data_IF_394947565961
#
_entry.id   IF_394947565961
#
_cell.length_a   1.000
_cell.length_b   1.000
_cell.length_c   1.000
_cell.angle_alpha   90.00
_cell.angle_beta   90.00
_cell.angle_gamma   90.00
#
_symmetry.space_group_name_H-M   'P 1'
#
loop_
_entity.id
_entity.type
_entity.pdbx_description
1 polymer ?
#
# COMPACT_ATOMS: atom_id res chain seq x y z
N UNK A 1 13.78 9.40 11.47
CA UNK A 1 13.30 9.68 12.58
C UNK A 1 11.52 9.42 11.57
N UNK A 2 10.51 8.44 12.02
CA UNK A 2 9.02 7.72 11.93
C UNK A 2 8.00 8.96 12.47
N UNK A 3 7.01 9.40 12.39
CA UNK A 3 6.42 10.27 12.70
C UNK A 3 5.39 9.81 14.04
N UNK A 4 5.06 10.16 14.79
CA UNK A 4 4.28 9.56 16.27
C UNK A 4 2.59 9.53 16.35
N UNK A 5 2.45 10.54 15.20
CA UNK A 5 0.81 10.87 15.32
C UNK A 5 0.16 9.56 14.44
N UNK A 6 -0.94 8.94 14.42
CA UNK A 6 -1.64 8.42 13.33
C UNK A 6 -2.29 8.89 11.90
N UNK A 7 -1.88 8.46 11.17
CA UNK A 7 -1.90 8.91 9.97
C UNK A 7 -1.10 8.44 8.46
N UNK A 8 -1.23 9.52 6.88
CA UNK A 8 -0.99 8.94 6.01
C UNK A 8 0.20 10.25 5.81
N UNK A 9 1.59 9.63 5.58
CA UNK A 9 2.89 10.49 5.43
C UNK A 9 3.69 10.02 4.35
N UNK A 10 3.77 11.20 3.14
CA UNK A 10 4.72 11.29 2.28
C UNK A 10 5.66 11.84 2.38
N UNK A 11 7.56 11.30 2.05
CA UNK A 11 8.68 11.64 2.43
C UNK A 11 8.56 12.69 1.21
N UNK A 12 8.98 14.06 1.62
CA UNK A 12 9.59 14.96 0.33
C UNK A 12 10.72 15.15 0.39
N UNK A 13 11.43 14.24 -0.37
CA UNK A 13 12.70 14.21 -0.54
C UNK A 13 13.87 15.45 -0.43
N UNK A 14 13.60 16.57 -1.04
CA UNK A 14 14.00 18.06 -1.13
C UNK A 14 14.01 18.43 0.25
N UNK A 15 13.00 18.37 1.22
CA UNK A 15 13.11 18.74 2.37
C UNK A 15 13.60 17.94 3.26
N UNK A 16 13.86 16.83 3.21
CA UNK A 16 14.02 15.32 4.00
C UNK A 16 13.26 15.16 4.89
N UNK A 17 11.43 15.06 4.60
CA UNK A 17 11.07 15.68 5.98
C UNK A 17 9.20 15.01 5.31
N UNK A 18 8.58 14.18 6.52
CA UNK A 18 7.29 13.95 6.19
C UNK A 18 6.40 14.62 6.09
N UNK A 19 5.52 14.59 5.23
CA UNK A 19 4.48 15.79 4.70
C UNK A 19 2.99 14.62 4.96
N UNK A 20 2.01 15.33 5.95
CA UNK A 20 1.08 14.84 6.77
C UNK A 20 -0.01 15.05 5.46
N UNK A 21 -1.00 13.80 4.83
CA UNK A 21 -1.89 13.84 4.09
C UNK A 21 -3.25 13.97 4.37
N UNK A 22 -4.61 14.70 4.31
CA UNK A 22 -5.29 14.36 4.23
C UNK A 22 -5.85 14.59 3.06
N UNK A 23 -6.94 13.30 3.30
CA UNK A 23 -7.61 13.42 2.23
C UNK A 23 -9.59 12.85 2.52
N UNK A 24 -10.49 13.25 2.09
CA UNK A 24 -11.95 12.51 2.16
C UNK A 24 -12.01 11.45 1.73
N UNK A 25 -11.19 10.64 2.44
CA UNK A 25 -11.22 8.68 1.87
C UNK A 25 -9.73 8.04 2.30
N UNK A 26 -9.22 7.51 1.52
CA UNK A 26 -8.10 6.66 1.20
C UNK A 26 -6.89 7.44 0.58
N UNK A 27 -5.60 7.46 1.30
CA UNK A 27 -4.59 7.89 0.26
C UNK A 27 -4.51 7.03 -1.06
N UNK A 28 -4.57 7.57 -2.35
CA UNK A 28 -4.25 6.89 -3.35
C UNK A 28 -3.24 7.85 -4.40
N UNK A 29 -1.88 7.48 -4.57
CA UNK A 29 -0.98 8.07 -5.27
C UNK A 29 -1.55 8.59 -6.66
N UNK A 30 -1.34 9.58 -6.78
CA UNK A 30 -1.85 10.43 -8.10
C UNK A 30 -0.94 11.05 -9.03
N UNK A 31 0.01 10.89 -8.46
CA UNK A 31 1.28 11.50 -9.29
C UNK A 31 2.21 10.37 -10.03
N UNK A 32 2.42 10.49 -11.33
CA UNK A 32 3.14 9.46 -11.98
C UNK A 32 4.32 8.80 -11.46
N UNK A 33 4.42 7.78 -10.90
CA UNK A 33 5.82 7.21 -10.11
C UNK A 33 5.61 5.88 -9.69
N UNK A 34 6.98 5.64 -9.17
CA UNK A 34 6.43 4.43 -7.75
C UNK A 34 6.45 4.96 -6.97
N UNK A 35 5.24 4.36 -5.45
CA UNK A 35 5.96 4.79 -4.45
C UNK A 35 5.89 3.48 -3.71
N UNK A 36 6.55 3.31 -2.38
CA UNK A 36 7.06 2.72 -1.28
C UNK A 36 6.50 2.58 0.33
N UNK A 37 5.10 2.22 0.62
CA UNK A 37 4.37 2.17 1.24
C UNK A 37 4.54 1.45 2.45
N UNK A 38 4.60 1.75 3.75
CA UNK A 38 4.81 1.45 4.78
C UNK A 38 3.88 1.20 5.64
N UNK A 39 3.16 0.15 5.97
CA UNK A 39 2.05 0.01 6.81
C UNK A 39 2.26 -0.51 7.88
N UNK A 40 1.90 0.32 9.36
CA UNK A 40 2.34 -0.66 10.19
C UNK A 40 1.48 -0.07 11.36
N UNK A 41 1.48 -0.73 12.87
CA UNK A 41 0.44 0.00 14.05
C UNK A 41 1.25 0.07 15.27
N UNK A 42 0.70 0.94 16.08
CA UNK A 42 1.32 1.36 17.26
C UNK A 42 1.83 0.00 18.36
N UNK A 43 0.60 -0.55 18.41
CA UNK A 43 0.63 -2.06 19.10
C UNK A 43 1.54 -3.07 18.54
N UNK A 44 2.22 -3.20 17.33
CA UNK A 44 2.50 -3.92 16.37
C UNK A 44 4.05 -4.34 16.90
N UNK A 45 4.51 -5.63 17.55
CA UNK A 45 6.06 -5.90 18.30
C UNK A 45 6.70 -5.59 16.62
N UNK A 46 6.64 -6.35 16.20
CA UNK A 46 7.37 -6.49 14.70
C UNK A 46 7.66 -5.62 13.78
N UNK A 47 6.74 -4.65 14.09
CA UNK A 47 6.67 -3.51 13.15
C UNK A 47 7.85 -2.74 13.98
N UNK A 48 8.01 -2.54 14.92
CA UNK A 48 9.35 -1.97 16.37
C UNK A 48 10.62 -2.64 15.68
N UNK A 49 10.27 -3.65 15.38
CA UNK A 49 12.40 -4.41 15.11
C UNK A 49 12.45 -3.73 13.41
N UNK A 50 10.96 -4.17 12.44
CA UNK A 50 11.40 -2.97 11.46
C UNK A 50 11.78 -1.70 11.12
N UNK A 51 11.20 -1.12 11.89
CA UNK A 51 11.18 0.40 11.76
C UNK A 51 12.81 1.07 11.85
N UNK A 52 13.80 -0.28 12.31
CA UNK A 52 14.81 0.72 11.66
C UNK A 52 15.64 0.05 10.55
N UNK A 53 15.18 -1.04 10.15
CA UNK A 53 15.33 -1.17 8.59
C UNK A 53 14.82 0.13 7.39
N UNK A 54 13.12 0.45 7.61
CA UNK A 54 13.05 1.92 7.52
C UNK A 54 13.35 3.12 7.79
N UNK A 55 13.76 3.05 9.00
CA UNK A 55 14.83 4.30 9.41
C UNK A 55 16.21 4.45 8.57
N UNK A 56 16.65 3.67 8.42
CA UNK A 56 17.64 3.34 7.63
C UNK A 56 17.41 3.95 6.46
N UNK A 57 16.83 3.03 5.50
CA UNK A 57 16.59 3.54 4.23
C UNK A 57 16.40 5.09 4.47
N UNK A 58 15.30 5.96 4.90
CA UNK A 58 14.95 7.27 4.98
C UNK A 58 16.23 8.17 5.56
N UNK A 59 16.98 8.13 6.22
CA UNK A 59 17.75 8.99 6.88
C UNK A 59 19.03 8.50 5.94
N UNK A 60 19.37 6.94 5.75
CA UNK A 60 21.14 7.04 4.72
C UNK A 60 20.55 6.36 3.10
N UNK A 61 19.65 6.10 2.78
CA UNK A 61 19.75 5.08 1.49
C UNK A 61 18.84 5.75 0.84
N UNK A 62 17.86 6.87 1.46
CA UNK A 62 16.72 7.30 0.50
C UNK A 62 17.22 7.62 -1.21
N UNK A 63 18.46 8.41 -1.12
CA UNK A 63 18.57 8.88 -3.01
C UNK A 63 19.01 8.30 -3.36
N UNK A 64 19.18 6.40 -3.42
CA UNK A 64 19.35 4.93 -3.63
C UNK A 64 17.98 4.67 -4.31
N UNK A 65 17.10 5.24 -3.29
CA UNK A 65 15.79 4.40 -3.42
C UNK A 65 14.76 5.27 -4.96
N UNK A 66 14.13 4.83 -6.01
CA UNK A 66 13.56 5.11 -7.03
C UNK A 66 12.14 4.90 -6.77
N UNK A 67 11.24 5.28 -5.66
CA UNK A 67 10.26 5.18 -5.37
C UNK A 67 9.60 6.04 -4.31
N UNK A 68 8.95 7.15 -4.51
CA UNK A 68 8.65 8.00 -2.95
C UNK A 68 8.20 7.23 -1.74
N UNK A 69 8.80 7.40 -0.72
CA UNK A 69 8.82 6.74 0.35
C UNK A 69 6.97 7.50 0.87
N UNK A 70 6.27 6.39 1.64
CA UNK A 70 4.87 6.74 2.48
C UNK A 70 5.06 5.68 3.23
N UNK A 71 3.89 6.30 4.45
CA UNK A 71 4.10 5.63 6.02
C UNK A 71 2.70 5.78 5.94
N UNK A 72 1.93 4.94 6.24
CA UNK A 72 0.72 4.85 6.84
C UNK A 72 0.82 3.68 8.21
N UNK A 73 -0.17 4.50 9.13
CA UNK A 73 0.17 4.26 10.53
C UNK A 73 -1.27 4.67 11.08
N UNK A 74 -1.53 3.47 12.02
CA UNK A 74 -2.71 3.58 13.34
C UNK A 74 -2.36 2.97 14.21
N UNK A 75 -3.35 3.08 15.13
CA UNK A 75 -3.26 2.36 16.73
C UNK A 75 -3.28 0.88 16.54
N UNK A 76 -4.16 0.31 15.58
CA UNK A 76 -4.25 -1.15 16.00
C UNK A 76 -5.24 -1.08 14.51
N UNK A 77 -4.90 -1.50 13.06
CA UNK A 77 -5.38 -1.35 11.62
C UNK A 77 -6.65 -0.48 11.54
N UNK A 78 -7.22 -0.64 10.54
CA UNK A 78 -8.60 -0.04 10.31
C UNK A 78 -9.65 0.15 11.11
N UNK A 79 -10.03 -0.85 11.99
CA UNK A 79 -10.95 -0.15 12.89
C UNK A 79 -10.43 -0.15 14.54
N UNK A 80 -9.14 0.07 14.99
CA UNK A 80 -8.97 1.34 15.89
C UNK A 80 -8.02 2.16 15.31
N UNK A 81 -8.47 2.93 14.84
CA UNK A 81 -7.50 4.21 14.02
C UNK A 81 -8.49 5.82 14.46
N UNK A 82 -7.95 6.50 14.53
CA UNK A 82 -8.26 8.16 14.59
C UNK A 82 -8.48 8.85 13.67
N UNK A 83 -7.10 8.42 12.53
CA UNK A 83 -6.98 9.44 11.20
C UNK A 83 -7.68 8.32 10.73
N UNK A 84 -8.75 8.81 9.91
CA UNK A 84 -9.80 8.39 8.87
C UNK A 84 -9.24 8.29 7.33
N UNK A 85 -8.36 9.43 7.17
CA UNK A 85 -7.18 8.70 5.58
C UNK A 85 -6.48 7.48 6.14
N UNK A 86 -5.96 7.13 7.01
CA UNK A 86 -5.29 6.10 7.16
C UNK A 86 -5.94 4.75 7.36
N UNK A 87 -6.76 5.17 8.45
CA UNK A 87 -7.98 3.94 8.55
C UNK A 87 -8.92 3.33 6.72
N UNK A 88 -9.23 4.55 5.82
CA UNK A 88 -9.55 3.79 4.81
C UNK A 88 -8.64 3.77 3.86
N UNK A 89 -7.19 4.19 4.30
CA UNK A 89 -6.02 3.58 3.22
C UNK A 89 -5.94 1.92 3.77
N UNK A 90 -5.46 1.39 4.82
CA UNK A 90 -5.64 0.51 5.26
C UNK A 90 -6.70 -0.76 4.89
N UNK A 91 -7.58 -0.15 4.88
CA UNK A 91 -8.91 -0.79 4.52
C UNK A 91 -9.01 -0.95 3.13
N UNK A 92 -8.69 0.21 2.21
CA UNK A 92 -8.61 0.29 0.41
C UNK A 92 -7.53 -1.26 0.11
N UNK A 93 -6.59 -1.08 1.08
CA UNK A 93 -5.02 -1.83 0.62
C UNK A 93 -5.36 -3.55 1.04
N UNK A 94 -6.36 -3.72 1.68
CA UNK A 94 -7.00 -5.01 2.60
C UNK A 94 -5.84 -5.38 3.38
N UNK A 95 -4.92 -4.47 4.32
CA UNK A 95 -3.98 -4.79 4.82
C UNK A 95 -4.33 -5.33 6.42
N UNK A 96 -4.47 -6.79 6.38
CA UNK A 96 -4.63 -7.53 7.47
C UNK A 96 -3.40 -7.88 8.58
N UNK A 97 -1.97 -7.81 8.29
CA UNK A 97 -1.08 -8.07 8.91
C UNK A 97 -0.36 -7.29 8.71
N UNK A 98 0.65 -6.94 9.50
CA UNK A 98 1.84 -5.40 9.64
C UNK A 98 3.26 -6.18 10.66
N UNK A 99 4.32 -5.81 9.85
CA UNK A 99 4.74 -4.98 9.13
C UNK A 99 4.28 -5.42 7.80
N UNK A 100 3.50 -4.50 6.95
CA UNK A 100 4.04 -4.79 5.43
C UNK A 100 4.07 -3.75 4.55
N UNK A 101 4.46 -3.97 3.71
CA UNK A 101 5.34 -3.20 2.60
C UNK A 101 4.70 -3.08 1.58
N UNK A 102 4.59 -2.14 0.68
CA UNK A 102 3.66 -1.86 -0.57
C UNK A 102 4.19 -1.31 -1.48
N UNK A 103 4.49 -1.91 -2.54
CA UNK A 103 4.97 -0.94 -3.89
C UNK A 103 3.99 -0.67 -4.90
N UNK A 104 3.29 0.70 -4.89
CA UNK A 104 2.50 1.23 -6.07
C UNK A 104 3.07 2.03 -7.03
N UNK A 105 3.16 1.63 -8.60
CA UNK A 105 3.15 2.16 -9.82
C UNK A 105 2.15 2.87 -10.55
N UNK A 106 2.03 4.54 -10.52
CA UNK A 106 0.93 4.93 -11.28
C UNK A 106 1.84 5.19 -12.58
N UNK A 107 1.09 5.17 -13.96
CA UNK A 107 1.37 5.70 -14.57
C UNK A 107 -0.60 6.24 -15.32
N UNK A 108 -0.11 7.31 -16.39
CA UNK A 108 -1.12 8.34 -16.85
C UNK A 108 -2.11 8.59 -15.19
N UNK A 109 -1.46 8.96 -14.17
CA UNK A 109 -2.93 8.89 -13.17
C UNK A 109 -3.50 8.14 -12.36
N UNK A 110 -2.76 6.70 -12.88
CA UNK A 110 -4.06 5.74 -12.83
C UNK A 110 -3.11 4.91 -11.67
N UNK A 111 -3.43 3.62 -10.75
CA UNK A 111 -2.51 3.08 -9.89
C UNK A 111 -2.48 1.32 -10.66
N UNK A 112 -1.60 1.22 -11.30
CA UNK A 112 -1.25 0.10 -12.67
C UNK A 112 -0.45 -1.08 -11.84
N UNK A 113 -0.20 -1.14 -11.21
CA UNK A 113 0.58 -2.13 -10.17
C UNK A 113 0.65 -2.04 -9.10
N UNK A 114 0.32 -3.39 -8.02
CA UNK A 114 0.62 -3.63 -6.51
C UNK A 114 0.98 -4.58 -6.03
N UNK A 115 1.92 -4.06 -5.73
CA UNK A 115 2.63 -5.47 -5.09
C UNK A 115 3.20 -5.26 -3.42
N UNK A 116 3.23 -6.26 -2.88
CA UNK A 116 3.07 -6.33 -1.25
C UNK A 116 3.92 -7.48 -0.61
N UNK A 117 4.75 -7.06 0.28
CA UNK A 117 5.70 -7.66 0.74
C UNK A 117 5.77 -7.62 2.58
N UNK A 118 6.09 -8.45 3.10
CA UNK A 118 5.81 -8.64 4.64
C UNK A 118 6.93 -8.06 5.13
N UNK A 119 7.22 -7.50 5.91
CA UNK A 119 8.37 -6.71 7.11
C UNK A 119 9.04 -7.42 7.47
N UNK A 120 8.71 -8.75 7.60
CA UNK A 120 9.53 -10.05 8.27
C UNK A 120 9.92 -10.79 6.86
N UNK A 121 10.09 -10.57 5.72
CA UNK A 121 10.65 -10.99 4.30
C UNK A 121 11.65 -10.32 4.24
N UNK A 122 12.34 -8.99 4.84
CA UNK A 122 13.01 -7.72 4.48
C UNK A 122 13.96 -7.93 5.77
N UNK A 123 15.05 -8.53 5.60
CA UNK A 123 16.48 -8.56 6.32
C UNK A 123 17.13 -7.29 6.49
N UNK A 124 17.38 -6.91 5.54
CA UNK A 124 18.03 -5.46 5.58
C UNK A 124 17.61 -4.32 4.35
N UNK A 125 18.17 -2.90 4.62
CA UNK A 125 17.47 -1.70 3.83
C UNK A 125 18.08 -2.13 2.12
N UNK A 126 19.01 -3.27 2.24
CA UNK A 126 19.37 -3.85 0.61
C UNK A 126 18.34 -4.32 -0.04
N UNK A 127 17.45 -5.55 0.59
CA UNK A 127 16.35 -6.12 0.02
C UNK A 127 15.28 -5.23 0.27
N UNK A 128 15.12 -3.82 0.79
CA UNK A 128 13.96 -3.09 0.64
C UNK A 128 14.12 -2.42 -0.87
N UNK A 129 15.17 -1.81 -0.63
CA UNK A 129 16.01 -0.74 -2.02
C UNK A 129 15.58 -2.14 -3.09
N UNK A 130 16.06 -3.50 -3.14
CA UNK A 130 15.64 -4.43 -3.89
C UNK A 130 14.32 -4.34 -4.79
N UNK A 131 13.24 -4.54 -3.81
CA UNK A 131 11.94 -4.87 -3.66
C UNK A 131 11.57 -3.40 -4.34
N UNK A 132 11.87 -2.17 -4.03
CA UNK A 132 11.13 -0.98 -4.71
C UNK A 132 11.94 -0.87 -5.79
N UNK A 133 12.91 -1.25 -5.77
CA UNK A 133 13.38 -0.27 -7.60
C UNK A 133 13.12 -1.12 -8.56
N UNK A 134 12.80 -2.57 -8.41
CA UNK A 134 12.68 -3.71 -9.27
C UNK A 134 11.34 -3.70 -9.86
N UNK A 135 10.46 -3.21 -9.31
CA UNK A 135 9.16 -3.42 -9.11
C UNK A 135 8.72 -2.86 -10.37
N UNK A 136 8.98 -1.73 -11.37
CA UNK A 136 9.00 -1.49 -12.47
C UNK A 136 9.04 -2.62 -13.50
N UNK A 137 10.36 -3.68 -12.95
CA UNK A 137 10.98 -4.44 -13.83
C UNK A 137 9.99 -5.58 -13.86
N UNK A 138 9.57 -5.98 -12.87
CA UNK A 138 8.33 -7.02 -12.08
C UNK A 138 7.12 -6.66 -13.13
N UNK A 139 6.90 -4.90 -12.85
CA UNK A 139 5.57 -5.35 -13.54
C UNK A 139 5.28 -5.25 -15.07
N UNK A 140 6.81 -5.16 -16.00
CA UNK A 140 6.46 -5.33 -16.98
C UNK A 140 6.57 -6.80 -17.46
N UNK A 141 7.53 -7.75 -17.09
CA UNK A 141 7.39 -9.16 -16.75
C UNK A 141 6.40 -9.76 -17.06
N UNK A 142 5.32 -9.34 -15.50
CA UNK A 142 4.00 -9.45 -15.59
C UNK A 142 3.31 -9.47 -16.39
N UNK A 143 3.04 -7.79 -17.39
CA UNK A 143 2.33 -7.50 -18.31
C UNK A 143 2.72 -8.67 -19.76
N UNK A 144 4.03 -8.90 -19.95
CA UNK A 144 4.81 -9.72 -21.00
C UNK A 144 4.08 -11.43 -20.77
N UNK A 145 3.84 -11.74 -19.49
CA UNK A 145 3.91 -13.09 -19.37
C UNK A 145 2.09 -13.41 -19.24
N UNK A 146 1.47 -11.90 -18.76
CA UNK A 146 0.04 -12.39 -18.19
C UNK A 146 -0.99 -12.48 -19.46
N UNK A 147 -0.37 -11.92 -20.86
CA UNK A 147 -0.73 -12.31 -21.61
C UNK A 147 -1.86 -14.13 -22.08
N UNK A 148 -1.01 -15.02 -21.04
CA UNK A 148 -0.95 -16.40 -21.26
C UNK A 148 -2.09 -17.23 -20.66
N UNK A 149 -2.73 -16.53 -19.55
CA UNK A 149 -3.67 -17.91 -18.40
C UNK A 149 -4.90 -16.52 -17.99
N UNK A 150 -5.84 -16.32 -17.99
CA UNK A 150 -6.89 -15.92 -17.41
C UNK A 150 -7.90 -17.60 -16.67
N UNK A 151 -7.86 -17.50 -15.79
CA UNK A 151 -8.64 -18.28 -14.67
C UNK A 151 -10.03 -17.67 -14.29
N UNK A 152 -11.24 -18.59 -15.03
CA UNK A 152 -12.24 -18.15 -14.92
C UNK A 152 -12.11 -18.30 -13.15
N UNK A 153 -12.91 -17.45 -12.12
CA UNK A 153 -13.03 -17.53 -10.78
C UNK A 153 -13.99 -17.05 -10.80
N UNK A 154 -15.11 -17.71 -9.47
CA UNK A 154 -16.29 -17.35 -8.79
C UNK A 154 -16.12 -16.75 -7.66
N UNK A 155 -17.04 -15.35 -7.88
CA UNK A 155 -17.35 -14.58 -6.80
C UNK A 155 -18.51 -13.19 -7.09
N UNK A 156 -18.70 -12.18 -6.41
CA UNK A 156 -19.45 -11.13 -6.76
C UNK A 156 -18.04 -10.23 -7.16
N UNK A 157 -17.90 -9.83 -8.48
CA UNK A 157 -17.06 -8.66 -8.23
C UNK A 157 -17.16 -7.32 -7.96
N UNK A 158 -16.70 -6.51 -7.14
CA UNK A 158 -16.54 -5.41 -6.59
C UNK A 158 -16.44 -4.52 -8.06
N UNK A 159 -17.16 -4.15 -8.88
CA UNK A 159 -16.54 -3.43 -10.01
C UNK A 159 -16.42 -1.62 -9.37
N UNK A 160 -14.99 -1.33 -9.56
CA UNK A 160 -14.76 0.03 -9.47
C UNK A 160 -14.71 0.87 -10.68
N UNK A 161 -15.93 1.57 -11.17
CA UNK A 161 -15.87 2.83 -12.33
C UNK A 161 -15.84 4.18 -11.51
N UNK A 162 -14.43 4.22 -12.10
CA UNK A 162 -14.00 5.91 -12.04
C UNK A 162 -12.94 6.43 -11.05
N UNK A 163 -12.16 6.12 -9.56
CA UNK A 163 -11.48 6.43 -8.94
C UNK A 163 -12.32 6.97 -7.93
N UNK A 164 -13.71 6.85 -7.42
CA UNK A 164 -14.19 7.35 -6.44
C UNK A 164 -13.92 6.62 -4.96
N UNK A 165 -12.50 6.42 -4.60
CA UNK A 165 -11.63 5.31 -3.69
C UNK A 165 -12.51 5.55 -2.18
N UNK A 166 -13.45 6.45 -1.77
CA UNK A 166 -14.09 6.98 -0.70
C UNK A 166 -15.77 5.67 -1.15
N UNK A 167 -16.23 5.88 -2.12
CA UNK A 167 -17.12 5.02 -1.60
C UNK A 167 -16.79 3.35 -1.78
N UNK A 168 -15.87 2.88 -2.49
CA UNK A 168 -15.14 1.62 -2.64
C UNK A 168 -15.21 1.09 -1.08
N UNK A 169 -14.20 2.27 -0.10
CA UNK A 169 -13.66 1.89 1.10
C UNK A 169 -15.00 1.74 1.77
N UNK A 170 -16.04 2.51 1.51
CA UNK A 170 -17.69 2.44 2.36
C UNK A 170 -18.23 1.00 2.03
N UNK A 171 -17.96 0.68 0.99
CA UNK A 171 -18.49 -0.58 0.34
C UNK A 171 -17.59 -2.01 1.16
N UNK A 172 -16.62 -1.83 1.48
CA UNK A 172 -15.52 -2.80 1.78
C UNK A 172 -15.99 -2.75 3.32
N UNK A 173 -15.73 -1.80 4.06
CA UNK A 173 -16.21 -1.44 5.14
C UNK A 173 -17.35 -1.74 5.70
N UNK A 174 -18.41 -1.58 5.33
CA UNK A 174 -19.59 -2.74 5.04
C UNK A 174 -19.74 -3.89 5.69
N UNK A 175 -19.02 -4.74 4.14
CA UNK A 175 -19.02 -5.77 3.74
C UNK A 175 -18.23 -6.50 5.02
N UNK A 176 -17.18 -6.21 5.22
CA UNK A 176 -15.60 -6.77 6.06
C UNK A 176 -16.83 -7.02 7.66
N UNK A 177 -17.53 -5.98 7.80
CA UNK A 177 -18.18 -5.60 9.72
C UNK A 177 -19.41 -6.78 9.47
N UNK A 178 -19.76 -6.76 8.03
CA UNK A 178 -20.97 -7.85 7.88
C UNK A 178 -20.12 -9.58 8.11
N UNK A 179 -19.30 -9.46 7.90
CA UNK A 179 -18.25 -11.21 8.13
C UNK A 179 -17.78 -11.45 7.11
N UNK A 180 -17.83 -11.12 5.54
CA UNK A 180 -17.69 -11.44 4.56
C UNK A 180 -16.61 -11.65 4.29
N UNK A 181 -16.07 -12.41 3.49
CA UNK A 181 -14.32 -12.35 3.19
C UNK A 181 -14.45 -12.02 1.71
N UNK A 182 -13.63 -10.93 1.71
CA UNK A 182 -13.04 -10.03 0.45
C UNK A 182 -11.81 -10.05 0.21
N UNK A 183 -11.15 -10.45 -0.93
CA UNK A 183 -9.87 -10.26 -1.63
C UNK A 183 -9.89 -9.77 -2.36
N UNK A 184 -8.29 -9.25 -2.74
CA UNK A 184 -8.04 -8.68 -3.91
C UNK A 184 -7.27 -9.02 -5.06
N UNK A 185 -7.83 -9.29 -6.18
CA UNK A 185 -7.20 -10.43 -7.53
C UNK A 185 -6.59 -8.83 -8.28
N UNK A 186 -5.34 -8.61 -8.92
CA UNK A 186 -4.89 -8.30 -9.95
C UNK A 186 -4.88 -9.11 -10.90
N UNK A 187 -4.64 -8.58 -12.36
CA UNK A 187 -4.59 -9.13 -13.31
C UNK A 187 -4.60 -8.16 -14.22
N UNK A 188 -3.94 -8.97 -15.53
CA UNK A 188 -3.88 -8.09 -17.06
C UNK A 188 -4.76 -6.96 -17.04
N UNK A 189 -6.31 -6.42 -16.19
CA UNK A 189 -7.28 -6.08 -16.38
C UNK A 189 -6.94 -5.16 -15.56
N UNK A 190 -6.01 -4.84 -14.19
CA UNK A 190 -6.39 -4.38 -13.03
C UNK A 190 -6.31 -5.05 -12.04
N UNK A 191 -6.62 -4.24 -10.93
CA UNK A 191 -6.61 -5.18 -9.56
C UNK A 191 -8.28 -4.72 -9.01
N UNK A 192 -9.00 -5.34 -8.54
CA UNK A 192 -10.57 -5.64 -8.61
C UNK A 192 -10.63 -6.41 -7.57
N UNK A 193 -11.73 -6.08 -5.98
CA UNK A 193 -11.86 -6.68 -5.09
C UNK A 193 -12.89 -7.89 -5.34
N UNK A 194 -12.86 -8.93 -4.94
CA UNK A 194 -13.94 -10.25 -4.85
C UNK A 194 -14.26 -10.61 -3.98
N UNK A 195 -15.73 -10.27 -3.68
CA UNK A 195 -16.34 -11.03 -2.53
C UNK A 195 -17.13 -12.35 -2.09
N UNK A 196 -16.73 -13.47 -1.62
CA UNK A 196 -16.87 -14.63 -1.07
C UNK A 196 -18.23 -14.69 0.27
#
# INVERSE_FOLDING_TARGET
MIPEEEGVYVFNREARSWVKISEDGPWVPKEDGTYLAYFRNHICPGCKAFDRVWEELIEKCVDKLHAVPALVQCRNFFFDCSDRTASDTFLLFLVNATPQVIVMVVEGGELRYVERCYGFEIESVEDLLAFANEARERMRKYAEEGEAESEEESGEELVVEGGNWKEVVEKLRKLLLEGRNVREVCDERGCRFVVE
#
